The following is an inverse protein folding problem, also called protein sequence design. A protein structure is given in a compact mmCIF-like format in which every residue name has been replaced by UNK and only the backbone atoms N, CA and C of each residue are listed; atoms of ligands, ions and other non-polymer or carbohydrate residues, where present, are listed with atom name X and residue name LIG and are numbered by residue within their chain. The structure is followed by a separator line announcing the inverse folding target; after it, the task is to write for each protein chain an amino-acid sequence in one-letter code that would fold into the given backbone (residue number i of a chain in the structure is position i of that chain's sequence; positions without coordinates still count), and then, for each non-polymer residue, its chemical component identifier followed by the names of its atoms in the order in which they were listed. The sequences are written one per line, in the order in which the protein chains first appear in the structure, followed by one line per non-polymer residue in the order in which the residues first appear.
data_IF_632880964249
#
_entry.id   IF_632880964249
#
_cell.length_a   1.000
_cell.length_b   1.000
_cell.length_c   1.000
_cell.angle_alpha   90.00
_cell.angle_beta   90.00
_cell.angle_gamma   90.00
#
_symmetry.space_group_name_H-M   'P 1'
#
loop_
_entity.id
_entity.type
_entity.pdbx_description
1 polymer ?
#
# COMPACT_ATOMS: atom_id res chain seq x y z
N UNK A 1 -6.96 32.83 -13.87
CA UNK A 1 -7.13 31.25 -13.45
C UNK A 1 -5.61 30.95 -12.18
N UNK A 2 -6.00 30.60 -11.17
CA UNK A 2 -4.42 30.52 -10.58
C UNK A 2 -4.78 28.90 -10.54
N UNK A 3 -3.51 28.55 -11.51
CA UNK A 3 -2.73 27.26 -11.77
C UNK A 3 -2.28 26.89 -10.21
N UNK A 4 -2.84 26.19 -9.06
CA UNK A 4 -2.42 25.65 -8.34
C UNK A 4 -1.58 24.85 -8.27
N UNK A 5 -0.31 24.70 -7.99
CA UNK A 5 0.66 23.57 -8.04
C UNK A 5 0.45 22.54 -7.98
N UNK A 6 -0.41 21.92 -7.27
CA UNK A 6 -1.12 20.66 -6.91
C UNK A 6 -1.80 19.93 -7.93
N UNK A 7 -2.31 21.11 -9.44
CA UNK A 7 -2.47 20.33 -10.46
C UNK A 7 -1.85 19.91 -11.76
N UNK A 8 -0.45 20.35 -11.24
CA UNK A 8 0.51 20.06 -12.04
C UNK A 8 1.18 18.61 -11.56
N UNK A 9 1.50 19.17 -10.90
CA UNK A 9 2.17 18.17 -9.87
C UNK A 9 1.44 16.64 -9.55
N UNK A 10 0.50 16.19 -9.22
CA UNK A 10 -0.44 14.99 -9.75
C UNK A 10 -0.12 14.14 -10.86
N UNK A 11 -0.57 14.85 -12.04
CA UNK A 11 -0.45 14.56 -13.15
C UNK A 11 0.40 13.90 -13.25
N UNK A 12 1.60 14.49 -13.10
CA UNK A 12 3.20 14.39 -13.30
C UNK A 12 3.44 13.07 -12.40
N UNK A 13 2.94 12.57 -11.51
CA UNK A 13 3.42 11.89 -10.87
C UNK A 13 2.51 10.59 -11.14
N UNK A 14 1.18 10.75 -11.35
CA UNK A 14 0.66 9.66 -12.19
C UNK A 14 0.61 9.31 -13.07
N UNK A 15 1.22 10.09 -14.66
CA UNK A 15 1.69 9.16 -15.52
C UNK A 15 3.28 8.70 -15.28
N UNK A 16 4.20 8.87 -14.41
CA UNK A 16 5.26 7.98 -14.14
C UNK A 16 4.95 7.13 -13.73
N UNK A 17 3.68 6.38 -12.64
CA UNK A 17 3.67 5.31 -12.11
C UNK A 17 2.54 4.77 -13.25
N UNK A 18 1.80 5.24 -14.06
CA UNK A 18 1.40 4.73 -15.12
C UNK A 18 2.78 3.67 -16.19
N UNK A 19 3.56 4.66 -16.27
CA UNK A 19 4.43 3.66 -17.09
C UNK A 19 5.42 3.34 -16.38
N UNK A 20 5.49 3.45 -15.07
CA UNK A 20 6.23 2.01 -14.25
C UNK A 20 5.32 0.72 -14.55
N UNK A 21 4.00 1.05 -13.98
CA UNK A 21 3.16 -0.20 -14.11
C UNK A 21 3.30 -0.88 -16.02
N UNK A 22 3.25 -0.16 -16.63
CA UNK A 22 3.32 -0.93 -17.89
C UNK A 22 4.59 -1.10 -18.24
N UNK A 23 5.76 -0.60 -17.63
CA UNK A 23 7.17 -1.14 -17.99
C UNK A 23 7.00 -2.50 -16.86
N UNK A 24 6.15 -2.44 -15.89
CA UNK A 24 6.52 -4.24 -15.08
C UNK A 24 5.62 -5.26 -16.04
N UNK A 25 4.64 -4.77 -16.62
CA UNK A 25 4.15 -5.51 -17.17
C UNK A 25 4.67 -6.23 -18.14
N UNK A 26 5.73 -5.71 -18.74
CA UNK A 26 6.62 -6.48 -19.96
C UNK A 26 7.62 -7.16 -19.18
N UNK A 27 8.36 -7.29 -18.11
CA UNK A 27 9.14 -8.11 -17.58
C UNK A 27 9.25 -9.50 -17.07
N UNK A 28 7.93 -10.17 -16.97
CA UNK A 28 7.97 -11.16 -16.48
C UNK A 28 7.84 -11.43 -15.20
N UNK A 29 6.75 -12.60 -14.88
CA UNK A 29 6.56 -13.60 -13.50
C UNK A 29 5.77 -12.44 -11.85
N UNK A 30 4.83 -11.07 -12.36
CA UNK A 30 3.75 -10.79 -11.77
C UNK A 30 2.77 -11.53 -12.00
N UNK A 31 1.86 -11.70 -10.51
CA UNK A 31 0.69 -11.71 -10.62
C UNK A 31 -0.64 -11.01 -10.89
N UNK A 32 -1.26 -10.80 -12.05
CA UNK A 32 -2.55 -10.11 -12.28
C UNK A 32 -3.24 -9.12 -11.46
N UNK A 33 -2.97 -9.73 -9.99
CA UNK A 33 -3.70 -9.36 -9.23
C UNK A 33 -2.78 -7.88 -8.71
N UNK A 34 -1.53 -8.01 -8.52
CA UNK A 34 -0.21 -6.90 -8.11
C UNK A 34 -0.57 -6.09 -8.93
N UNK A 35 -0.74 -6.49 -10.61
CA UNK A 35 -0.79 -4.94 -11.54
C UNK A 35 -2.04 -4.27 -11.21
N UNK A 36 -2.83 -5.20 -10.80
CA UNK A 36 -4.31 -4.63 -10.70
C UNK A 36 -5.03 -3.93 -9.27
N UNK A 37 -3.98 -4.50 -8.41
CA UNK A 37 -4.18 -3.55 -7.13
C UNK A 37 -3.16 -2.13 -7.21
N UNK A 38 -2.10 -2.15 -8.10
CA UNK A 38 -1.44 -1.03 -8.33
C UNK A 38 -2.01 -0.23 -9.27
N UNK A 39 -2.37 -0.29 -10.46
CA UNK A 39 -3.41 0.39 -11.24
C UNK A 39 -4.59 1.11 -10.16
N UNK A 40 -5.23 -0.06 -9.41
CA UNK A 40 -6.45 0.88 -8.84
C UNK A 40 -5.59 2.02 -7.74
N UNK A 41 -4.66 1.71 -7.18
CA UNK A 41 -4.37 2.91 -5.71
C UNK A 41 -3.87 4.16 -6.78
N UNK A 42 -3.65 3.84 -8.11
CA UNK A 42 -2.82 5.08 -8.55
C UNK A 42 -4.01 5.41 -9.66
N UNK A 43 -5.18 5.22 -9.71
CA UNK A 43 -6.31 5.48 -10.05
C UNK A 43 -6.88 6.57 -9.20
N UNK A 44 -7.02 5.88 -7.97
CA UNK A 44 -7.88 6.21 -7.00
C UNK A 44 -6.94 7.58 -6.67
N UNK A 45 -5.50 7.57 -7.05
CA UNK A 45 -4.90 8.52 -6.81
C UNK A 45 -4.79 10.24 -7.99
N UNK A 46 -5.53 9.65 -8.73
CA UNK A 46 -5.42 10.31 -10.35
C UNK A 46 -7.41 11.03 -9.77
N UNK A 47 -8.45 9.98 -9.09
CA UNK A 47 -9.36 10.61 -8.56
C UNK A 47 -9.27 12.09 -7.76
N UNK A 48 -8.76 11.80 -6.88
CA UNK A 48 -8.00 12.76 -6.15
C UNK A 48 -7.61 13.57 -6.42
N UNK A 49 -6.70 13.49 -7.28
CA UNK A 49 -6.18 14.58 -8.06
C UNK A 49 -6.79 15.83 -8.59
N UNK A 50 -8.27 15.61 -9.46
CA UNK A 50 -8.74 15.88 -10.12
C UNK A 50 -9.97 16.68 -9.56
N UNK A 51 -10.55 16.13 -8.41
CA UNK A 51 -11.43 16.73 -7.36
C UNK A 51 -10.91 16.90 -6.40
N UNK A 52 -9.66 17.93 -6.25
CA UNK A 52 -9.47 18.16 -4.19
C UNK A 52 -10.58 18.98 -3.53
N UNK A 53 -11.38 19.91 -4.68
CA UNK A 53 -12.49 20.60 -3.57
C UNK A 53 -13.26 19.40 -2.54
N UNK A 54 -13.76 18.36 -3.58
CA UNK A 54 -15.03 17.39 -2.95
C UNK A 54 -13.97 16.48 -1.63
N UNK A 55 -12.75 15.94 -2.22
CA UNK A 55 -12.41 15.32 -1.59
C UNK A 55 -12.22 16.44 0.11
N UNK A 56 -11.71 17.70 0.09
CA UNK A 56 -11.24 18.39 1.06
C UNK A 56 -12.28 18.35 2.22
N UNK A 57 -13.52 19.16 1.11
CA UNK A 57 -14.76 19.20 1.55
C UNK A 57 -15.60 18.36 2.53
N UNK A 58 -15.61 17.28 2.03
CA UNK A 58 -15.92 15.89 2.84
C UNK A 58 -15.36 15.48 4.12
N UNK A 59 -14.07 15.74 3.93
CA UNK A 59 -13.34 15.26 4.97
C UNK A 59 -13.39 16.48 6.18
N UNK A 60 -13.40 17.61 5.78
CA UNK A 60 -12.92 18.41 6.68
C UNK A 60 -14.72 18.58 7.31
N UNK A 61 -15.81 17.93 6.61
CA UNK A 61 -16.84 17.72 7.51
C UNK A 61 -17.12 16.96 8.72
N UNK A 62 -16.46 15.59 8.54
CA UNK A 62 -15.81 14.88 9.49
C UNK A 62 -14.98 15.21 10.23
N UNK A 63 -14.23 15.81 10.39
CA UNK A 63 -13.33 15.94 11.27
C UNK A 63 -13.33 17.25 11.73
N UNK A 64 -14.11 18.78 10.97
CA UNK A 64 -14.16 19.62 11.81
C UNK A 64 -13.44 20.68 11.97
N UNK A 65 -11.90 20.26 10.93
CA UNK A 65 -10.78 21.05 11.63
C UNK A 65 -11.13 22.11 10.38
N UNK A 66 -10.81 23.61 10.72
CA UNK A 66 -11.20 24.50 9.73
C UNK A 66 -9.80 24.88 8.51
N UNK A 67 -8.66 24.35 8.74
CA UNK A 67 -7.54 23.93 7.86
C UNK A 67 -7.81 22.43 7.13
N UNK A 68 -8.07 22.77 5.57
CA UNK A 68 -8.70 21.66 4.84
C UNK A 68 -7.40 20.55 4.62
N UNK A 69 -6.19 21.12 4.25
CA UNK A 69 -4.84 20.36 4.11
C UNK A 69 -4.89 19.90 5.06
N UNK A 70 -4.76 20.16 6.57
CA UNK A 70 -4.11 19.63 7.73
C UNK A 70 -4.86 18.01 7.81
N UNK A 71 -5.97 18.29 7.65
CA UNK A 71 -7.06 17.07 8.38
C UNK A 71 -6.82 16.10 7.11
N UNK A 72 -6.45 16.42 5.62
CA UNK A 72 -6.30 15.20 5.00
C UNK A 72 -4.66 14.54 5.24
N UNK A 73 -3.96 15.60 5.66
CA UNK A 73 -2.26 14.64 5.82
C UNK A 73 -2.47 13.57 7.67
N UNK A 74 -3.27 14.92 8.48
CA UNK A 74 -3.57 13.57 9.59
C UNK A 74 -4.47 12.36 9.35
N UNK A 75 -5.35 12.22 8.47
CA UNK A 75 -6.02 10.83 8.07
C UNK A 75 -5.04 10.22 7.51
N UNK A 76 -4.63 10.88 6.41
CA UNK A 76 -3.32 9.69 5.73
C UNK A 76 -3.06 9.04 6.61
N UNK A 77 -1.83 9.86 7.49
CA UNK A 77 -0.61 9.59 8.61
C UNK A 77 -1.54 8.60 9.76
N UNK A 78 -2.93 8.57 9.78
CA UNK A 78 -3.38 7.71 10.63
C UNK A 78 -3.82 6.43 10.23
N UNK A 79 -4.19 6.08 8.74
CA UNK A 79 -4.10 5.08 7.82
C UNK A 79 -2.75 4.44 7.79
N UNK A 80 -1.94 5.45 7.70
CA UNK A 80 -0.45 4.78 6.80
C UNK A 80 -0.08 4.16 8.56
N UNK A 81 0.10 4.65 9.48
CA UNK A 81 0.32 3.88 10.84
C UNK A 81 -0.57 2.84 11.16
N UNK A 82 -1.95 2.76 10.96
CA UNK A 82 -2.60 1.56 10.82
C UNK A 82 -2.26 0.41 9.66
N UNK A 83 -1.38 0.63 8.84
CA UNK A 83 -1.33 -0.61 8.16
C UNK A 83 0.10 -0.83 8.35
N UNK A 84 0.86 0.15 8.92
CA UNK A 84 2.34 -0.23 9.63
C UNK A 84 1.91 -0.93 10.34
N UNK A 85 0.84 -1.30 11.35
CA UNK A 85 0.51 -1.80 12.63
C UNK A 85 0.13 -2.93 11.73
N UNK A 86 -1.18 -3.44 11.05
CA UNK A 86 -1.37 -4.45 10.40
C UNK A 86 0.15 -5.28 9.48
N UNK A 87 0.85 -4.63 9.55
CA UNK A 87 2.14 -5.06 8.74
C UNK A 87 3.05 -5.97 10.09
N UNK A 88 3.32 -5.25 10.68
CA UNK A 88 4.28 -5.82 11.83
C UNK A 88 3.33 -6.89 12.33
N UNK A 89 1.86 -7.16 12.75
CA UNK A 89 1.40 -8.05 13.23
C UNK A 89 1.75 -9.48 11.80
N UNK A 90 1.18 -8.80 10.66
CA UNK A 90 1.30 -10.01 9.86
C UNK A 90 3.07 -10.73 9.56
N UNK A 91 3.89 -9.87 10.04
CA UNK A 91 5.30 -10.30 9.57
C UNK A 91 5.56 -11.47 11.01
N UNK A 92 5.01 -10.62 12.32
CA UNK A 92 5.38 -11.53 13.70
C UNK A 92 4.74 -13.00 13.44
N UNK A 93 3.61 -13.08 12.53
CA UNK A 93 2.96 -13.96 12.51
C UNK A 93 3.30 -14.81 11.66
N UNK A 94 4.02 -14.70 10.18
CA UNK A 94 5.47 -15.27 9.71
C UNK A 94 6.42 -15.77 10.20
N UNK A 95 6.57 -15.14 11.05
CA UNK A 95 7.90 -15.55 12.30
C UNK A 95 8.00 -16.57 12.59
N UNK A 96 6.53 -16.36 13.32
CA UNK A 96 6.35 -17.77 14.35
C UNK A 96 5.86 -18.84 13.40
N UNK A 97 5.16 -18.76 12.47
CA UNK A 97 4.89 -20.43 11.19
C UNK A 97 6.10 -20.93 10.58
N UNK A 98 7.13 -19.97 10.67
CA UNK A 98 8.44 -20.31 9.84
C UNK A 98 9.32 -21.19 11.00
N UNK A 99 9.06 -20.33 11.94
CA UNK A 99 9.92 -21.59 13.47
C UNK A 99 9.35 -22.20 13.68
N UNK A 100 7.82 -22.38 13.63
CA UNK A 100 7.13 -24.00 13.78
C UNK A 100 7.37 -24.95 12.66
N UNK A 101 7.43 -24.72 11.12
CA UNK A 101 7.70 -25.06 10.69
C UNK A 101 9.20 -25.55 10.39
N UNK A 102 10.14 -24.79 10.86
CA UNK A 102 11.79 -25.38 10.96
C UNK A 102 11.96 -26.45 12.00
N UNK A 103 10.67 -26.13 13.35
CA UNK A 103 11.07 -27.38 14.13
C UNK A 103 10.32 -28.82 13.93
N UNK A 104 9.65 -28.75 13.27
CA UNK A 104 9.15 -29.97 12.91
C UNK A 104 9.84 -30.46 12.28
N UNK A 105 10.28 -29.41 11.18
CA UNK A 105 11.32 -30.36 10.09
C UNK A 105 12.33 -30.74 11.05
N UNK A 106 13.21 -30.23 12.02
CA UNK A 106 14.38 -30.75 12.63
C UNK A 106 13.98 -31.53 13.29
N UNK A 107 12.67 -32.17 13.72
CA UNK A 107 11.98 -33.54 14.28
C UNK A 107 11.97 -34.52 13.88
N UNK A 108 11.28 -34.14 11.91
CA UNK A 108 11.20 -35.51 11.48
C UNK A 108 12.56 -35.86 10.58
N UNK A 109 13.47 -35.21 10.82
CA UNK A 109 14.57 -34.94 10.19
C UNK A 109 15.80 -36.15 11.30
N UNK A 110 15.29 -36.36 12.39
CA UNK A 110 16.00 -36.75 13.61
C UNK A 110 16.30 -38.13 12.82
N UNK A 111 17.79 -38.40 13.31
CA UNK A 111 18.88 -39.65 13.11
C UNK A 111 18.02 -41.06 13.38
N UNK A 112 17.23 -41.25 14.53
CA UNK A 112 17.08 -42.22 14.95
C UNK A 112 15.79 -43.44 13.91
N UNK A 113 15.83 -42.99 12.97
CA UNK A 113 14.88 -43.75 11.65
C UNK A 113 16.06 -44.23 10.71
N UNK A 114 17.26 -44.40 10.91
CA UNK A 114 17.94 -45.32 10.45
C UNK A 114 18.39 -46.29 11.66
N UNK A 115 17.46 -46.91 11.82
CA UNK A 115 18.47 -48.08 12.36
C UNK A 115 18.80 -49.21 10.99
N UNK A 116 19.76 -50.01 11.45
CA UNK A 116 20.90 -50.52 10.02
C UNK A 116 20.22 -51.28 9.25
#
# INVERSE_FOLDING_TARGET
MEIRIFQIVVPLIALFFIFGAIFHYHKSKITIYETALRVAFWLAALLVAFFPDFFSNGIARIFGIRSNVNAIIFFCLGILFFIQFKMYFIIRRQEKDLTDLTRQLALRDHPEDRTP
#
